data_IF_061902336527
#
_entry.id   IF_061902336527
#
_cell.length_a   1.000
_cell.length_b   1.000
_cell.length_c   1.000
_cell.angle_alpha   90.00
_cell.angle_beta   90.00
_cell.angle_gamma   90.00
#
_symmetry.space_group_name_H-M   'P 1'
#
loop_
_entity.id
_entity.type
_entity.pdbx_description
1 polymer ?
#
# COMPACT_ATOMS: atom_id res chain seq x y z
N UNK A 1 8.48 21.70 10.37
CA UNK A 1 9.15 21.03 11.14
C UNK A 1 10.62 19.85 10.17
N UNK A 2 11.47 19.15 11.18
CA UNK A 2 12.47 18.18 10.52
C UNK A 2 12.54 17.24 11.79
N UNK A 3 12.01 16.05 11.68
CA UNK A 3 11.40 15.08 13.39
C UNK A 3 12.21 13.89 12.61
N UNK A 4 13.02 13.33 13.24
CA UNK A 4 14.09 11.88 13.31
C UNK A 4 13.16 10.94 13.36
N UNK A 5 13.20 9.72 12.42
CA UNK A 5 13.47 8.82 12.55
C UNK A 5 13.80 7.89 13.92
N UNK A 6 12.74 7.08 14.31
CA UNK A 6 13.14 6.34 15.18
C UNK A 6 12.69 4.67 15.22
N UNK A 7 13.52 3.65 15.75
CA UNK A 7 13.26 2.12 15.59
C UNK A 7 12.91 1.57 14.80
N UNK A 8 14.12 2.09 13.77
CA UNK A 8 13.73 1.49 12.57
C UNK A 8 12.91 2.12 11.36
N UNK A 9 12.08 2.93 11.62
CA UNK A 9 11.12 3.98 11.02
C UNK A 9 11.60 4.93 10.31
N UNK A 10 11.64 5.77 9.36
CA UNK A 10 12.42 6.82 8.52
C UNK A 10 12.10 7.93 9.36
N UNK A 11 12.95 9.36 9.40
CA UNK A 11 12.36 10.86 9.74
C UNK A 11 11.41 11.16 8.73
N UNK A 12 10.89 12.34 9.22
CA UNK A 12 9.87 13.27 8.22
C UNK A 12 9.94 14.61 8.21
N UNK A 13 10.11 15.22 7.16
CA UNK A 13 10.34 16.85 7.34
C UNK A 13 9.13 17.26 6.26
N UNK A 14 8.88 18.57 6.38
CA UNK A 14 7.39 19.21 6.37
C UNK A 14 7.21 20.77 6.79
N UNK A 15 6.32 21.38 6.37
CA UNK A 15 6.25 22.37 6.95
C UNK A 15 4.80 22.65 7.64
N UNK A 16 4.66 21.85 8.16
CA UNK A 16 3.39 21.46 9.74
C UNK A 16 3.78 20.62 10.60
N UNK A 17 3.14 21.10 11.50
CA UNK A 17 3.40 20.61 12.96
C UNK A 17 2.06 19.76 13.36
N UNK A 18 2.67 18.55 14.10
CA UNK A 18 1.65 17.43 14.24
C UNK A 18 0.82 16.65 13.42
N UNK A 19 1.42 16.75 12.09
CA UNK A 19 0.47 16.01 11.30
C UNK A 19 -0.21 14.84 11.23
N UNK A 20 -1.25 14.47 10.91
CA UNK A 20 -1.88 13.03 10.82
C UNK A 20 -0.82 12.24 9.80
N UNK A 21 0.19 11.19 10.19
CA UNK A 21 0.91 10.11 9.43
C UNK A 21 0.62 8.97 9.13
N UNK A 22 1.34 8.18 8.19
CA UNK A 22 1.10 6.73 8.45
C UNK A 22 2.53 6.03 8.02
N UNK A 23 2.40 4.79 8.18
CA UNK A 23 3.67 3.69 7.98
C UNK A 23 3.31 2.59 8.13
N UNK A 24 3.82 1.66 6.23
CA UNK A 24 3.17 0.44 6.12
C UNK A 24 4.64 -0.50 6.95
N UNK A 25 3.99 -1.73 7.58
CA UNK A 25 4.68 -2.51 8.28
C UNK A 25 4.37 -3.80 7.86
N UNK A 26 5.60 -4.67 8.25
CA UNK A 26 4.82 -6.33 8.16
C UNK A 26 4.66 -7.02 9.94
N UNK A 27 4.61 -7.91 10.09
CA UNK A 27 4.78 -8.53 11.31
C UNK A 27 5.97 -8.42 12.05
N UNK A 28 6.89 -8.48 11.03
CA UNK A 28 8.34 -7.83 11.77
C UNK A 28 8.75 -6.50 12.70
N UNK A 29 8.93 -6.66 13.75
CA UNK A 29 9.34 -5.35 14.43
C UNK A 29 10.44 -4.52 13.77
N UNK A 30 10.30 -3.37 13.22
CA UNK A 30 11.54 -2.58 12.82
C UNK A 30 12.37 -2.69 13.16
N UNK A 31 12.53 -2.58 15.07
CA UNK A 31 13.52 -2.01 16.03
C UNK A 31 14.55 -3.05 15.39
N UNK A 32 15.73 -2.04 15.49
CA UNK A 32 17.28 -2.44 15.22
C UNK A 32 17.63 -2.53 13.48
N UNK A 33 16.33 -2.25 12.83
CA UNK A 33 16.68 -1.77 11.34
C UNK A 33 17.37 -0.89 11.19
N UNK A 34 17.70 -0.88 10.02
CA UNK A 34 17.97 0.84 9.27
C UNK A 34 16.94 1.31 8.48
N UNK A 35 16.58 2.18 8.86
CA UNK A 35 15.59 3.32 8.63
C UNK A 35 15.46 3.50 6.74
N UNK A 36 14.38 3.57 6.15
CA UNK A 36 14.58 3.64 4.96
C UNK A 36 14.55 5.41 5.00
N UNK A 37 15.24 5.79 3.30
CA UNK A 37 15.54 7.15 3.29
C UNK A 37 13.88 7.88 3.22
N UNK A 38 13.80 9.14 4.44
CA UNK A 38 12.37 9.65 4.59
C UNK A 38 12.07 10.35 3.43
N UNK A 39 10.20 10.39 3.22
CA UNK A 39 9.81 10.80 1.71
C UNK A 39 9.53 12.43 2.62
N UNK A 40 10.18 13.23 1.17
CA UNK A 40 10.09 14.57 1.44
C UNK A 40 8.17 15.00 1.28
N UNK A 41 7.74 15.66 2.18
CA UNK A 41 6.06 16.78 1.96
C UNK A 41 6.57 18.04 1.69
N UNK A 42 6.41 17.95 0.28
CA UNK A 42 6.31 19.36 -0.34
C UNK A 42 4.54 19.40 -0.46
N UNK A 43 3.68 20.78 -0.72
CA UNK A 43 2.32 21.36 -0.97
C UNK A 43 2.28 20.74 -2.18
N UNK A 44 3.25 20.40 -3.17
CA UNK A 44 2.90 19.65 -4.38
C UNK A 44 2.92 17.97 -4.90
N UNK A 45 2.86 17.53 -3.43
CA UNK A 45 2.56 15.96 -3.85
C UNK A 45 1.33 15.74 -4.79
N UNK A 46 2.53 14.38 -5.16
CA UNK A 46 1.03 13.66 -6.07
C UNK A 46 0.07 13.50 -5.39
N UNK A 47 -0.93 13.01 -6.27
CA UNK A 47 -2.36 12.50 -5.49
C UNK A 47 -2.15 11.46 -4.85
N UNK A 48 -1.39 10.76 -5.57
CA UNK A 48 -0.72 9.26 -5.31
C UNK A 48 0.77 8.86 -4.89
N UNK A 49 0.85 8.32 -3.42
CA UNK A 49 2.14 7.88 -3.15
C UNK A 49 2.40 6.32 -3.15
N UNK A 50 3.81 6.37 -3.09
CA UNK A 50 4.14 4.64 -2.94
C UNK A 50 5.19 4.64 -1.88
N UNK A 51 4.81 4.25 -0.26
CA UNK A 51 5.58 4.13 0.32
C UNK A 51 6.02 3.30 0.83
N UNK A 52 7.69 3.06 1.34
CA UNK A 52 8.49 1.65 1.20
C UNK A 52 8.24 1.07 2.81
N UNK A 53 8.34 0.25 3.19
CA UNK A 53 7.98 -0.48 4.83
C UNK A 53 8.63 0.40 5.39
N UNK A 54 8.06 0.75 6.48
CA UNK A 54 9.36 1.40 7.54
C UNK A 54 9.18 2.79 7.23
N UNK A 55 8.90 3.22 5.85
CA UNK A 55 8.42 4.67 5.78
C UNK A 55 7.70 5.65 5.98
N UNK A 56 7.52 6.30 7.08
CA UNK A 56 7.12 7.25 7.69
C UNK A 56 6.22 8.57 6.22
N UNK A 57 5.01 8.17 6.13
CA UNK A 57 4.67 9.32 5.33
C UNK A 57 3.72 10.22 5.59
N UNK A 58 3.59 11.60 5.08
CA UNK A 58 2.11 12.96 5.67
C UNK A 58 1.01 12.35 4.64
N UNK A 59 0.02 12.30 5.62
CA UNK A 59 -1.45 12.43 5.39
C UNK A 59 -1.99 13.27 5.36
N UNK A 60 -1.82 14.46 6.65
CA UNK A 60 -1.84 15.26 6.85
C UNK A 60 -3.91 15.37 7.00
N UNK A 61 -4.39 16.62 6.17
CA UNK A 61 -6.05 16.44 6.10
C UNK A 61 -6.76 15.25 5.19
N UNK A 62 -5.98 14.18 4.61
CA UNK A 62 -6.34 13.35 3.21
C UNK A 62 -6.46 14.24 1.94
N UNK A 63 -6.12 15.18 1.82
CA UNK A 63 -6.19 15.95 0.89
C UNK A 63 -5.23 16.64 -0.14
N UNK A 64 -4.85 16.22 -1.71
CA UNK A 64 -4.19 16.93 -2.19
C UNK A 64 -4.26 18.54 -2.41
N UNK A 65 -2.94 19.01 -1.94
CA UNK A 65 -3.21 20.46 -2.06
C UNK A 65 -2.98 20.98 -0.52
N UNK A 66 -2.47 22.20 -0.39
CA UNK A 66 -2.42 22.65 0.77
C UNK A 66 -4.12 23.47 1.10
N UNK A 67 -4.39 23.30 2.17
CA UNK A 67 -5.77 23.83 2.92
C UNK A 67 -6.78 23.96 1.66
N UNK A 68 -6.70 22.99 1.12
CA UNK A 68 -7.89 22.77 -0.38
C UNK A 68 -8.66 21.38 0.30
N UNK A 69 -10.13 22.23 0.50
CA UNK A 69 -11.32 21.31 0.78
C UNK A 69 -11.70 20.77 -0.28
N UNK A 70 -11.64 21.21 -1.51
CA UNK A 70 -11.95 20.88 -2.86
C UNK A 70 -10.87 19.33 -3.46
N UNK A 71 -9.29 19.53 -2.78
CA UNK A 71 -8.89 18.01 -3.11
C UNK A 71 -9.14 16.90 -3.50
N UNK A 72 -8.69 16.31 -4.51
CA UNK A 72 -8.82 14.96 -4.71
C UNK A 72 -8.26 14.40 -3.01
N UNK A 73 -8.93 12.97 -2.66
CA UNK A 73 -8.37 12.71 -1.90
C UNK A 73 -6.87 12.11 -2.13
N UNK A 74 -6.43 11.86 -1.09
CA UNK A 74 -4.92 10.83 -1.41
C UNK A 74 -4.64 9.70 -1.28
N UNK A 75 -4.41 9.07 -2.16
CA UNK A 75 -4.10 7.36 -2.40
C UNK A 75 -2.70 7.05 -1.96
N UNK A 76 -2.66 5.99 -1.35
CA UNK A 76 -1.46 5.21 -1.32
C UNK A 76 -1.17 3.62 -1.38
N UNK A 77 -0.06 3.68 -1.84
CA UNK A 77 -0.36 2.38 -2.86
C UNK A 77 0.70 1.38 -1.38
N UNK A 78 -0.11 0.15 -0.84
CA UNK A 78 0.89 0.00 -0.17
C UNK A 78 1.87 -1.49 -0.27
N UNK A 79 2.73 -1.52 0.47
CA UNK A 79 3.67 -2.14 -0.37
C UNK A 79 3.35 -3.73 0.11
N UNK A 80 3.44 -4.55 -1.17
CA UNK A 80 2.72 -6.01 -1.47
C UNK A 80 3.40 -6.79 -0.48
N UNK A 81 4.34 -6.16 0.74
CA UNK A 81 4.55 -7.27 1.97
C UNK A 81 3.82 -6.68 3.22
N UNK A 82 3.33 -5.56 3.19
CA UNK A 82 2.58 -4.94 3.96
C UNK A 82 1.62 -5.59 4.75
N UNK A 83 1.79 -5.73 5.68
CA UNK A 83 0.55 -6.24 6.67
C UNK A 83 -0.13 -5.68 7.42
N UNK A 84 0.39 -4.55 7.32
CA UNK A 84 0.02 -3.58 8.68
C UNK A 84 0.06 -2.12 8.44
N UNK A 85 -0.95 -0.89 8.65
CA UNK A 85 -1.19 0.35 8.13
C UNK A 85 -1.02 0.89 9.95
N UNK A 86 0.13 1.62 9.98
CA UNK A 86 -0.20 2.52 11.64
C UNK A 86 -0.36 3.75 11.29
N UNK A 87 -1.27 4.33 12.05
CA UNK A 87 -1.81 5.93 11.70
C UNK A 87 -1.83 6.19 12.97
N UNK A 88 -1.04 7.69 13.35
CA UNK A 88 -0.20 8.80 14.06
C UNK A 88 -0.08 9.82 13.98
N UNK A 89 0.26 10.51 15.09
CA UNK A 89 1.38 11.66 14.48
C UNK A 89 3.05 11.59 15.01
N UNK A 90 3.70 12.47 14.28
CA UNK A 90 5.27 12.59 14.88
C UNK A 90 5.15 14.11 15.69
N UNK A 91 6.05 14.07 16.69
CA UNK A 91 6.53 15.24 17.63
C UNK A 91 7.80 14.91 17.88
N UNK A 92 8.57 15.95 18.41
CA UNK A 92 9.71 16.73 19.00
C UNK A 92 9.55 17.79 19.65
N UNK A 93 10.92 18.16 20.24
CA UNK A 93 10.98 19.77 21.00
C UNK A 93 11.14 19.98 20.08
N UNK A 94 10.58 21.54 19.91
CA UNK A 94 10.07 22.45 18.59
C UNK A 94 10.17 22.10 17.41
N UNK A 95 9.37 20.97 17.35
CA UNK A 95 9.27 20.24 16.02
C UNK A 95 10.29 20.20 15.50
N UNK A 96 11.73 19.66 16.02
CA UNK A 96 13.19 19.18 15.41
C UNK A 96 13.93 18.19 16.06
N UNK A 97 14.32 17.23 15.85
CA UNK A 97 15.30 16.17 16.27
C UNK A 97 15.44 16.05 17.54
N UNK A 98 15.51 14.96 18.22
CA UNK A 98 14.79 13.79 17.95
C UNK A 98 13.49 13.40 18.06
N UNK A 99 12.90 12.68 17.62
CA UNK A 99 11.54 11.77 17.77
C UNK A 99 11.24 12.20 19.06
N UNK A 100 10.15 12.57 19.99
CA UNK A 100 9.84 12.61 21.35
C UNK A 100 8.40 13.70 21.45
N UNK A 101 8.33 14.22 23.06
CA UNK A 101 7.21 15.10 23.82
C UNK A 101 6.33 14.89 22.90
N UNK A 102 5.64 13.23 23.04
CA UNK A 102 4.45 12.89 22.76
C UNK A 102 3.43 13.13 24.09
N UNK A 103 3.97 13.71 25.71
CA UNK A 103 3.29 13.26 26.70
C UNK A 103 3.09 14.66 26.99
N UNK A 104 3.07 15.82 26.16
CA UNK A 104 1.87 16.86 25.98
C UNK A 104 1.15 17.08 24.88
N UNK A 105 1.02 15.93 24.04
CA UNK A 105 0.04 16.22 23.30
C UNK A 105 -1.22 16.18 23.86
N UNK A 106 -2.60 17.10 23.00
CA UNK A 106 -3.96 16.26 23.33
C UNK A 106 -4.43 16.66 22.39
N UNK A 107 -6.01 15.68 22.32
CA UNK A 107 -6.66 15.59 21.33
C UNK A 107 -6.44 14.11 20.73
N UNK A 108 -7.07 14.13 19.51
CA UNK A 108 -7.54 13.20 18.63
C UNK A 108 -7.58 13.11 17.35
N UNK A 109 -7.13 12.38 16.36
CA UNK A 109 -8.03 12.26 15.06
C UNK A 109 -9.21 11.49 15.00
N UNK A 110 -9.77 12.17 14.12
CA UNK A 110 -11.05 11.36 13.43
C UNK A 110 -10.87 10.82 11.82
N UNK A 111 -10.35 9.37 11.48
CA UNK A 111 -9.92 9.02 10.21
C UNK A 111 -11.02 8.54 9.64
N UNK A 112 -11.08 7.99 8.52
CA UNK A 112 -11.59 7.59 7.79
C UNK A 112 -11.17 6.77 6.61
N UNK A 113 -10.70 5.32 6.47
CA UNK A 113 -9.75 4.67 5.48
C UNK A 113 -10.51 3.90 4.25
N UNK A 114 -10.52 4.05 3.02
CA UNK A 114 -10.88 3.73 2.21
C UNK A 114 -9.85 2.38 1.53
N UNK A 115 -10.53 1.26 1.78
CA UNK A 115 -9.65 0.10 0.81
C UNK A 115 -10.04 0.12 -0.74
N UNK A 116 -9.06 0.45 -1.30
CA UNK A 116 -9.28 0.25 -2.74
C UNK A 116 -9.46 -1.13 -3.30
N UNK A 117 -10.52 -1.35 -3.75
CA UNK A 117 -10.51 -2.99 -4.41
C UNK A 117 -9.62 -3.26 -4.98
N UNK A 118 -8.43 -4.33 -4.99
CA UNK A 118 -7.53 -4.96 -5.87
C UNK A 118 -8.29 -5.42 -6.86
N UNK A 119 -8.48 -4.59 -7.81
CA UNK A 119 -9.14 -5.34 -9.42
C UNK A 119 -7.94 -6.29 -10.04
N UNK A 120 -7.79 -7.50 -9.31
CA UNK A 120 -6.63 -8.63 -9.76
C UNK A 120 -7.84 -9.62 -9.98
N UNK A 121 -8.48 -9.60 -11.37
CA UNK A 121 -9.67 -10.78 -11.49
C UNK A 121 -8.15 -11.73 -11.87
N UNK A 122 -8.01 -12.54 -10.58
CA UNK A 122 -7.82 -13.91 -10.51
C UNK A 122 -8.41 -14.87 -11.85
N UNK A 123 -7.93 -15.17 -12.97
CA UNK A 123 -8.42 -16.52 -14.02
C UNK A 123 -9.24 -17.23 -13.68
N UNK A 124 -10.56 -16.74 -13.07
CA UNK A 124 -11.21 -18.11 -12.37
C UNK A 124 -10.75 -19.66 -12.39
N UNK A 125 -10.90 -20.35 -11.52
CA UNK A 125 -9.08 -21.39 -11.68
C UNK A 125 -10.34 -22.53 -12.29
N UNK A 126 -11.78 -22.47 -12.36
CA UNK A 126 -13.27 -22.97 -13.74
C UNK A 126 -12.87 -22.50 -14.46
N UNK A 127 -12.19 -21.15 -15.71
CA UNK A 127 -11.82 -21.54 -16.98
C UNK A 127 -11.16 -22.04 -17.61
N UNK A 128 -9.96 -22.13 -17.07
CA UNK A 128 -8.64 -23.15 -17.32
C UNK A 128 -9.19 -24.70 -17.24
N UNK A 129 -9.80 -25.05 -16.08
CA UNK A 129 -10.59 -26.45 -15.93
C UNK A 129 -11.27 -26.75 -17.04
N UNK A 130 -12.53 -25.62 -17.42
CA UNK A 130 -13.28 -25.73 -18.56
C UNK A 130 -12.76 -25.90 -19.80
N UNK A 131 -11.29 -24.85 -19.99
CA UNK A 131 -10.85 -25.06 -21.49
C UNK A 131 -9.79 -26.00 -21.52
N UNK A 132 -9.51 -26.67 -20.34
CA UNK A 132 -8.30 -28.38 -20.19
C UNK A 132 -9.65 -29.33 -20.97
N UNK A 133 -10.95 -29.04 -19.76
CA UNK A 133 -11.86 -30.45 -20.55
C UNK A 133 -12.33 -29.93 -21.76
N UNK A 134 -12.92 -28.72 -22.29
CA UNK A 134 -13.30 -28.84 -23.48
C UNK A 134 -12.12 -28.94 -24.71
N UNK A 135 -10.89 -28.58 -24.63
CA UNK A 135 -10.15 -29.35 -25.72
C UNK A 135 -10.02 -30.74 -25.50
N UNK A 136 -9.72 -31.66 -24.23
CA UNK A 136 -9.33 -32.81 -23.87
C UNK A 136 -10.99 -33.13 -24.84
N UNK A 137 -11.77 -32.78 -24.45
CA UNK A 137 -12.57 -33.43 -25.30
C UNK A 137 -12.96 -33.75 -26.68
N UNK A 138 -12.64 -32.34 -27.49
CA UNK A 138 -12.80 -32.27 -28.63
C UNK A 138 -11.45 -33.02 -29.57
N UNK A 139 -10.43 -33.12 -28.65
CA UNK A 139 -8.80 -34.18 -28.83
C UNK A 139 -9.17 -35.32 -28.87
N UNK A 140 -10.24 -36.06 -27.85
CA UNK A 140 -10.58 -37.39 -27.75
C UNK A 140 -11.19 -37.75 -28.85
N UNK A 141 -12.15 -37.06 -29.30
CA UNK A 141 -13.68 -37.19 -30.37
C UNK A 141 -12.76 -37.19 -31.43
N UNK A 142 -11.76 -36.28 -32.02
CA UNK A 142 -11.13 -36.16 -32.98
C UNK A 142 -9.93 -37.60 -33.03
N UNK A 143 -9.30 -38.18 -31.90
CA UNK A 143 -8.97 -39.42 -31.97
C UNK A 143 -9.69 -40.55 -32.35
N UNK A 144 -10.43 -40.93 -31.76
CA UNK A 144 -11.76 -41.75 -32.17
C UNK A 144 -11.99 -41.86 -33.57
N UNK A 145 -11.94 -40.81 -34.24
CA UNK A 145 -12.87 -40.64 -35.53
C UNK A 145 -10.96 -41.28 -36.87
N UNK A 146 -10.25 -41.18 -36.49
CA UNK A 146 -9.11 -42.01 -37.22
C UNK A 146 -8.79 -43.17 -37.26
N UNK A 147 -9.20 -43.82 -36.16
CA UNK A 147 -9.32 -45.14 -35.39
C UNK A 147 -10.32 -46.06 -36.52
N UNK A 148 -10.71 -45.68 -37.56
CA UNK A 148 -11.90 -46.67 -38.52
C UNK A 148 -11.14 -46.47 -39.68
N UNK A 149 -10.28 -48.26 -39.94
CA UNK A 149 -10.02 -48.26 -40.75
C UNK A 149 -11.31 -49.05 -41.66
N UNK A 150 -11.34 -48.46 -43.13
CA UNK A 150 -12.36 -49.27 -43.90
C UNK A 150 -11.80 -50.29 -44.12
N UNK A 151 -12.75 -51.68 -43.83
CA UNK A 151 -12.71 -53.21 -44.12
C UNK A 151 -12.50 -53.04 -45.90
N UNK A 152 -11.63 -53.50 -46.46
CA UNK A 152 -11.85 -53.80 -47.63
C UNK A 152 -12.29 -55.32 -47.81
N UNK A 153 -13.15 -55.10 -48.66
CA UNK A 153 -14.14 -56.97 -49.17
C UNK A 153 -13.37 -57.64 -50.21
#
# INVERSE_FOLDING_TARGET
MNVGGANGLSSLSGNHNIPLVGVFTTATDPFGGAAPAPLSFDGNNPTGLSPLLNQVFYIGDGKAGYNNAAGALLQFIAPLTATRLYLGTIDASGFNNPTGFYADNHGSFSVTVDLAAVNGAVPELGTWAMMLVGFGAIGTLMRRRRQIKPAHA
#
